data_IF_697341357571
#
_entry.id   IF_697341357571
#
_cell.length_a   1.000
_cell.length_b   1.000
_cell.length_c   1.000
_cell.angle_alpha   90.00
_cell.angle_beta   90.00
_cell.angle_gamma   90.00
#
_symmetry.space_group_name_H-M   'P 1'
#
loop_
_entity.id
_entity.type
_entity.pdbx_description
1 polymer ?
#
# COMPACT_ATOMS: atom_id res chain seq x y z
N UNK A 1 -15.80 18.26 -1.51
CA UNK A 1 -14.80 18.39 -0.35
C UNK A 1 -13.47 18.09 -1.35
N UNK A 2 -12.54 18.65 -0.68
CA UNK A 2 -11.16 18.67 -1.20
C UNK A 2 -10.52 18.01 -0.28
N UNK A 3 -9.64 17.25 -0.84
CA UNK A 3 -8.86 15.69 -0.15
C UNK A 3 -7.86 16.42 0.81
N UNK A 4 -8.02 16.34 2.06
CA UNK A 4 -7.31 16.89 2.87
C UNK A 4 -6.00 15.75 2.97
N UNK A 5 -5.62 14.85 2.72
CA UNK A 5 -4.01 13.96 2.16
C UNK A 5 -3.06 14.82 1.10
N UNK A 6 -1.79 14.88 1.80
CA UNK A 6 -0.83 15.13 1.22
C UNK A 6 -0.78 14.52 -0.11
N UNK A 7 -0.96 13.64 -0.20
CA UNK A 7 -0.86 12.70 -1.87
C UNK A 7 -2.21 12.70 -2.35
N UNK A 8 -3.00 13.61 -2.53
CA UNK A 8 -4.61 12.98 -3.25
C UNK A 8 -4.73 11.95 -4.42
N UNK A 9 -4.11 12.12 -5.03
CA UNK A 9 -3.28 11.03 -6.10
C UNK A 9 -3.75 9.57 -5.92
N UNK A 10 -3.20 8.82 -4.66
CA UNK A 10 -3.34 7.94 -4.07
C UNK A 10 -4.41 7.42 -3.59
N UNK A 11 -5.02 8.46 -2.97
CA UNK A 11 -7.09 8.38 -2.56
C UNK A 11 -7.44 8.20 -4.15
N UNK A 12 -7.33 8.81 -5.20
CA UNK A 12 -7.86 8.74 -6.33
C UNK A 12 -7.72 7.63 -7.17
N UNK A 13 -6.81 7.23 -6.96
CA UNK A 13 -6.45 5.81 -7.72
C UNK A 13 -7.00 4.54 -6.93
N UNK A 14 -7.13 4.44 -5.46
CA UNK A 14 -7.49 3.41 -4.92
C UNK A 14 -9.06 3.58 -5.18
N UNK A 15 -10.34 4.78 -4.91
CA UNK A 15 -11.37 5.24 -5.01
C UNK A 15 -12.20 4.44 -5.88
N UNK A 16 -11.58 4.09 -7.33
CA UNK A 16 -12.34 3.39 -8.16
C UNK A 16 -12.20 2.10 -8.18
N UNK A 17 -11.42 1.44 -7.00
CA UNK A 17 -10.39 -0.13 -7.38
C UNK A 17 -11.94 -0.97 -6.18
N UNK A 18 -11.40 -2.20 -6.04
CA UNK A 18 -11.86 -3.09 -5.21
C UNK A 18 -11.05 -4.10 -5.19
N UNK A 19 -10.57 -4.59 -3.68
CA UNK A 19 -9.83 -5.56 -3.09
C UNK A 19 -10.68 -6.52 -2.86
N UNK A 20 -9.89 -8.06 -2.85
CA UNK A 20 -10.39 -9.37 -3.21
C UNK A 20 -9.96 -9.55 -1.47
N UNK A 21 -11.26 -10.58 -0.93
CA UNK A 21 -11.06 -10.33 0.52
C UNK A 21 -9.68 -11.10 1.29
N UNK A 22 -9.19 -12.01 0.52
CA UNK A 22 -7.85 -12.49 0.81
C UNK A 22 -6.62 -10.94 0.78
N UNK A 23 -6.63 -10.39 -0.48
CA UNK A 23 -5.48 -8.97 -0.10
C UNK A 23 -5.98 -8.59 0.74
N UNK A 24 -7.03 -7.96 1.23
CA UNK A 24 -7.44 -7.38 1.84
C UNK A 24 -7.19 -7.39 3.59
N UNK A 25 -7.43 -9.08 3.58
CA UNK A 25 -6.84 -9.61 5.37
C UNK A 25 -5.82 -9.53 5.30
N UNK A 26 -4.73 -10.19 4.36
CA UNK A 26 -2.74 -10.03 4.33
C UNK A 26 -2.86 -8.54 5.03
N UNK A 27 -3.29 -7.76 3.86
CA UNK A 27 -2.87 -6.20 3.91
C UNK A 27 -3.08 -5.64 5.57
N UNK A 28 -4.88 -6.15 5.94
CA UNK A 28 -5.07 -5.29 7.22
C UNK A 28 -4.20 -6.05 8.36
N UNK A 29 -3.18 -7.23 8.09
CA UNK A 29 -2.75 -8.05 9.46
C UNK A 29 -1.32 -7.69 9.06
N UNK A 30 -0.64 -7.40 7.98
CA UNK A 30 0.61 -6.89 7.94
C UNK A 30 0.83 -4.80 8.67
N UNK A 31 -0.49 -4.77 8.48
CA UNK A 31 -0.46 -2.84 9.17
C UNK A 31 -0.41 -3.16 11.20
N UNK A 32 -0.87 -4.39 11.51
CA UNK A 32 -1.49 -4.61 13.14
C UNK A 32 0.04 -4.41 13.75
N UNK A 33 0.85 -4.25 13.55
CA UNK A 33 1.86 -3.83 14.30
C UNK A 33 2.42 -2.45 13.96
N UNK A 34 1.41 -1.80 13.47
CA UNK A 34 2.44 -0.76 13.37
C UNK A 34 1.66 0.60 14.52
N UNK A 35 1.85 1.90 14.69
CA UNK A 35 1.41 3.24 15.68
C UNK A 35 0.34 3.40 14.81
N UNK A 36 0.33 4.74 14.80
CA UNK A 36 -0.91 5.48 14.60
C UNK A 36 -1.27 5.36 13.03
N UNK A 37 -2.51 4.60 12.77
CA UNK A 37 -2.65 4.81 11.37
C UNK A 37 -4.08 4.68 11.13
N UNK A 38 -4.80 5.08 10.19
CA UNK A 38 -5.85 4.93 9.74
C UNK A 38 -5.98 3.67 8.77
N UNK A 39 -7.25 2.51 8.31
CA UNK A 39 -7.44 2.46 6.87
C UNK A 39 -8.67 3.27 6.73
N UNK A 40 -8.77 3.35 5.30
CA UNK A 40 -9.76 4.15 4.38
C UNK A 40 -10.46 2.52 3.49
N UNK A 41 -11.43 2.35 3.01
CA UNK A 41 -12.15 2.11 2.05
C UNK A 41 -13.07 3.08 1.31
N UNK A 42 -13.64 2.37 -0.29
CA UNK A 42 -14.48 3.00 -0.85
C UNK A 42 -15.98 2.41 -0.13
N UNK A 43 -16.59 3.43 -0.16
CA UNK A 43 -18.06 3.28 0.31
C UNK A 43 -19.41 2.06 -0.46
N UNK A 44 -18.48 0.96 -0.99
CA UNK A 44 -19.11 -0.32 -1.61
C UNK A 44 -18.56 -1.52 -0.60
N UNK A 45 -19.73 -2.41 -1.70
CA UNK A 45 -18.91 -3.92 -1.11
C UNK A 45 -17.28 -3.91 -1.75
N UNK A 46 -16.23 -4.66 -0.91
CA UNK A 46 -15.07 -4.67 -1.52
C UNK A 46 -14.30 -3.62 -1.87
N UNK A 47 -14.61 -3.10 -1.50
CA UNK A 47 -13.66 -1.35 -1.97
C UNK A 47 -12.26 -1.53 -1.60
N UNK A 48 -11.09 -1.06 -2.18
CA UNK A 48 -10.06 -1.42 -2.17
C UNK A 48 -9.51 -0.11 -0.68
N UNK A 49 -8.85 -0.82 0.03
CA UNK A 49 -8.42 -0.28 1.29
C UNK A 49 -6.60 0.28 0.79
N UNK A 50 -6.84 1.44 1.46
CA UNK A 50 -5.41 2.25 1.90
C UNK A 50 -5.21 2.75 2.76
N UNK A 51 -3.92 2.60 3.45
CA UNK A 51 -3.84 3.30 4.42
C UNK A 51 -3.30 4.73 4.96
N UNK A 52 -3.29 5.13 6.02
CA UNK A 52 -3.07 6.99 6.44
C UNK A 52 -2.75 6.97 7.15
N UNK A 53 -1.00 7.79 7.54
CA UNK A 53 -0.19 8.23 8.40
C UNK A 53 -0.14 9.43 8.20
N UNK A 54 0.14 10.63 9.67
CA UNK A 54 0.04 12.05 8.89
C UNK A 54 -0.08 12.52 7.98
N UNK A 55 -1.64 12.06 7.94
CA UNK A 55 -2.33 12.78 6.07
C UNK A 55 -1.14 12.25 4.81
N UNK A 56 -0.44 11.23 5.03
CA UNK A 56 -0.10 10.91 3.98
C UNK A 56 -0.88 9.10 3.95
N UNK A 57 -0.74 8.78 2.26
CA UNK A 57 -1.72 7.38 2.19
C UNK A 57 -0.27 6.78 1.62
N UNK A 58 -0.09 5.77 2.63
CA UNK A 58 1.27 5.25 2.70
C UNK A 58 1.15 3.59 1.88
N UNK A 59 0.34 2.83 1.95
CA UNK A 59 -0.23 1.47 1.08
C UNK A 59 -1.52 1.16 0.75
N UNK A 60 -1.75 0.43 0.19
CA UNK A 60 -3.14 0.03 -0.26
C UNK A 60 -2.67 -1.54 -0.63
N UNK A 61 -4.34 -1.89 -1.02
CA UNK A 61 -4.52 -3.18 -1.29
C UNK A 61 -5.66 -2.60 -2.18
N UNK A 62 -5.36 -3.52 -3.73
CA UNK A 62 -6.50 -3.75 -4.70
C UNK A 62 -5.97 -4.71 -5.47
N UNK A 63 -7.38 -5.06 -6.45
CA UNK A 63 -7.20 -6.29 -6.99
C UNK A 63 -7.61 -7.07 -6.50
N UNK A 64 -7.03 -9.06 -7.10
CA UNK A 64 -7.10 -9.96 -6.85
C UNK A 64 -6.04 -10.65 -6.13
N UNK A 65 -4.59 -9.48 -6.31
CA UNK A 65 -3.66 -10.00 -5.40
C UNK A 65 -2.28 -8.67 -5.27
N UNK A 66 -3.24 -7.85 -5.45
CA UNK A 66 -2.00 -6.31 -5.33
C UNK A 66 -1.89 -5.26 -4.22
N UNK A 67 -0.56 -5.64 -3.50
CA UNK A 67 -0.92 -4.82 -2.53
C UNK A 67 0.21 -3.71 -3.02
N UNK A 68 0.17 -2.23 -2.28
CA UNK A 68 0.88 -1.40 -2.89
C UNK A 68 1.45 -0.54 -2.13
N UNK A 69 2.92 0.05 -2.34
CA UNK A 69 3.59 0.63 -0.82
C UNK A 69 4.49 1.72 -1.22
N UNK A 70 4.33 2.80 -0.55
CA UNK A 70 5.20 4.12 -0.77
C UNK A 70 6.33 3.64 -0.01
N UNK A 71 7.66 3.84 -0.63
CA UNK A 71 8.79 3.62 -0.05
C UNK A 71 9.82 4.71 -0.28
N UNK A 72 10.82 4.35 0.80
CA UNK A 72 12.10 5.22 0.08
C UNK A 72 12.81 4.77 -0.91
N UNK A 73 13.74 5.54 -1.35
CA UNK A 73 14.86 5.18 -2.63
C UNK A 73 15.50 3.68 -2.55
N UNK A 74 16.02 3.95 -1.37
CA UNK A 74 16.59 2.61 -0.67
C UNK A 74 15.91 1.63 -0.38
N UNK A 75 14.32 1.90 0.04
CA UNK A 75 13.60 0.33 0.20
C UNK A 75 12.98 0.00 -1.06
N UNK A 76 12.73 0.95 -1.67
CA UNK A 76 11.80 0.80 -3.03
C UNK A 76 13.13 0.02 -4.12
N UNK A 77 14.44 0.23 -4.08
CA UNK A 77 15.41 -0.55 -4.53
C UNK A 77 15.62 -2.05 -4.08
N UNK A 78 15.58 -2.37 -3.36
CA UNK A 78 14.87 -3.58 -2.47
C UNK A 78 13.89 -4.38 -3.24
N UNK A 79 12.71 -3.49 -2.98
CA UNK A 79 11.55 -4.10 -3.46
C UNK A 79 11.60 -5.24 -4.33
N UNK A 80 11.96 -3.81 -5.61
CA UNK A 80 12.28 -4.23 -6.88
C UNK A 80 13.16 -5.38 -7.34
N UNK A 81 14.66 -5.31 -6.28
CA UNK A 81 14.82 -6.47 -6.53
C UNK A 81 14.40 -8.06 -6.20
N UNK A 82 13.53 -7.76 -5.29
CA UNK A 82 12.80 -8.82 -5.05
C UNK A 82 11.83 -9.24 -5.29
N UNK A 83 11.24 -8.51 -6.70
CA UNK A 83 10.45 -9.12 -7.48
C UNK A 83 8.92 -8.14 -7.21
N UNK A 84 9.09 -7.05 -6.96
CA UNK A 84 7.76 -5.92 -6.93
C UNK A 84 8.19 -5.47 -8.32
N UNK A 85 6.76 -4.88 -8.57
CA UNK A 85 6.86 -4.51 -10.05
C UNK A 85 6.79 -2.57 -9.63
N UNK A 86 7.00 -1.69 -10.45
CA UNK A 86 7.20 -0.38 -10.26
C UNK A 86 5.55 0.15 -10.39
N UNK A 87 4.65 1.01 -9.63
CA UNK A 87 3.53 1.08 -9.56
C UNK A 87 3.13 2.65 -10.19
N UNK A 88 3.50 2.92 -11.38
CA UNK A 88 3.86 3.97 -11.93
C UNK A 88 2.63 5.07 -11.92
N UNK A 89 1.41 4.76 -11.74
CA UNK A 89 -0.30 5.07 -11.57
C UNK A 89 0.35 6.00 -10.22
N UNK A 90 0.70 5.43 -9.29
CA UNK A 90 0.69 6.29 -7.85
C UNK A 90 1.96 7.11 -7.62
N UNK A 91 2.88 7.28 -8.73
CA UNK A 91 4.24 7.88 -8.67
C UNK A 91 5.48 6.93 -8.59
N UNK A 92 6.46 8.06 -8.59
CA UNK A 92 7.95 7.55 -8.50
C UNK A 92 8.22 6.56 -7.36
N UNK A 93 7.55 6.82 -5.93
CA UNK A 93 7.84 6.58 -4.81
C UNK A 93 7.27 4.68 -4.77
N UNK A 94 6.54 4.82 -5.21
CA UNK A 94 5.13 3.42 -5.15
C UNK A 94 5.76 2.29 -5.66
N UNK A 95 5.62 1.01 -5.46
CA UNK A 95 5.59 -0.47 -5.79
C UNK A 95 4.31 -1.15 -5.83
N UNK A 96 4.30 -2.10 -6.43
CA UNK A 96 3.21 -3.13 -6.48
C UNK A 96 3.71 -4.68 -6.08
N UNK A 97 3.61 -5.04 -4.80
CA UNK A 97 3.63 -6.32 -4.99
C UNK A 97 2.35 -7.26 -5.14
N UNK A 98 2.85 -8.21 -5.62
CA UNK A 98 1.65 -9.11 -6.18
C UNK A 98 1.71 -10.35 -5.10
N UNK A 99 0.62 -10.75 -4.50
CA UNK A 99 0.36 -12.12 -3.32
C UNK A 99 0.56 -12.84 -4.25
N UNK A 100 0.60 -14.16 -3.52
CA UNK A 100 -0.45 -15.46 -4.05
C UNK A 100 0.56 -15.72 -5.40
N UNK A 101 1.46 -15.43 -5.63
CA UNK A 101 2.28 -15.98 -6.93
C UNK A 101 3.02 -17.82 -6.71
N UNK A 102 2.25 -18.35 -7.93
CA UNK A 102 2.82 -19.91 -8.10
C UNK A 102 4.10 -19.71 -7.84
N UNK A 103 4.76 -20.52 -7.06
CA UNK A 103 6.54 -20.84 -7.26
C UNK A 103 7.46 -19.71 -6.94
N UNK A 104 6.70 -18.56 -6.12
CA UNK A 104 7.80 -17.51 -5.21
C UNK A 104 7.45 -17.87 -3.83
N UNK A 105 8.46 -17.06 -2.78
CA UNK A 105 8.75 -16.68 -1.62
C UNK A 105 7.46 -16.03 -1.41
N UNK A 106 6.41 -16.02 -0.04
CA UNK A 106 5.52 -15.05 0.49
C UNK A 106 6.33 -13.86 0.75
N UNK A 107 5.38 -12.60 -0.02
CA UNK A 107 6.32 -11.80 0.14
C UNK A 107 6.06 -11.03 2.11
N UNK A 108 7.24 -10.41 2.15
CA UNK A 108 6.98 -10.54 4.22
C UNK A 108 6.40 -8.34 3.82
N UNK A 109 4.93 -8.98 4.03
CA UNK A 109 4.17 -7.43 4.12
C UNK A 109 4.07 -7.19 5.51
N UNK A 110 5.16 -7.02 6.38
CA UNK A 110 4.98 -6.74 7.96
C UNK A 110 5.98 -5.81 7.81
N UNK A 111 7.33 -6.32 6.68
CA UNK A 111 8.86 -5.43 6.73
C UNK A 111 8.44 -4.60 5.95
N UNK A 112 7.61 -4.17 4.66
CA UNK A 112 6.61 -3.70 3.64
C UNK A 112 5.96 -2.80 4.43
N UNK A 113 5.43 -3.29 5.00
CA UNK A 113 4.28 -2.27 6.06
C UNK A 113 5.01 -1.13 6.81
N UNK A 114 5.91 -1.86 7.96
CA UNK A 114 7.19 -0.71 8.58
C UNK A 114 7.76 0.56 7.77
N UNK A 115 8.47 -0.32 6.45
CA UNK A 115 8.99 0.77 5.79
C UNK A 115 8.18 1.71 5.42
N UNK A 116 7.24 1.51 4.76
CA UNK A 116 6.25 2.35 4.09
C UNK A 116 5.74 3.76 5.08
N UNK A 117 5.49 3.02 6.47
CA UNK A 117 4.89 3.67 7.15
C UNK A 117 6.05 4.76 8.08
N UNK A 118 6.98 3.80 7.96
CA UNK A 118 8.48 4.85 8.62
C UNK A 118 9.07 6.15 7.55
N UNK A 119 8.80 6.09 6.70
CA UNK A 119 8.98 6.74 5.36
C UNK A 119 7.67 7.74 5.66
N UNK A 120 6.14 7.60 5.60
CA UNK A 120 5.57 8.51 5.19
C UNK A 120 5.39 9.79 6.36
N UNK A 121 6.69 9.09 7.60
CA UNK A 121 6.61 9.70 8.60
C UNK A 121 7.60 10.36 8.94
N UNK A 122 8.58 10.54 8.24
CA UNK A 122 10.34 11.11 8.36
C UNK A 122 9.75 11.86 6.80
N UNK A 123 9.22 11.49 5.78
CA UNK A 123 8.87 12.19 4.40
C UNK A 123 8.30 13.48 4.76
N UNK A 124 8.71 15.01 5.54
CA UNK A 124 8.21 15.68 5.45
C UNK A 124 8.40 16.46 4.00
#
# INVERSE_FOLDING_TARGET
MGSLLRNPEAEAFFAPLSAHGDVASAFGAALRTLGQYVVHAAAREYGAQFAVTADVVFAGAAGMASTYWRLSKADRAVALATGAAEAAALGPEWVEITLFRDRWPDPDLRHWALCAYRYARTSR
#
